data_IF_355138205558
#
_entry.id   IF_355138205558
#
_cell.length_a   1.000
_cell.length_b   1.000
_cell.length_c   1.000
_cell.angle_alpha   90.00
_cell.angle_beta   90.00
_cell.angle_gamma   90.00
#
_symmetry.space_group_name_H-M   'P 1'
#
loop_
_entity.id
_entity.type
_entity.pdbx_description
1 polymer ?
#
# COMPACT_ATOMS: atom_id res chain seq x y z
N UNK A 1 -17.38 -24.00 -25.58
CA UNK A 1 -16.61 -23.99 -24.37
C UNK A 1 -15.22 -23.10 -24.08
N UNK A 2 -15.13 -21.99 -23.65
CA UNK A 2 -13.87 -21.17 -23.82
C UNK A 2 -12.92 -21.21 -22.88
N UNK A 3 -11.47 -21.97 -23.36
CA UNK A 3 -11.01 -22.39 -22.52
C UNK A 3 -10.28 -21.09 -21.81
N UNK A 4 -10.00 -21.29 -20.52
CA UNK A 4 -9.86 -19.78 -19.73
C UNK A 4 -7.89 -19.64 -20.19
N UNK A 5 -7.63 -18.54 -20.74
CA UNK A 5 -6.72 -18.33 -21.18
C UNK A 5 -5.83 -17.72 -19.64
N UNK A 6 -4.46 -18.56 -19.42
CA UNK A 6 -4.27 -18.17 -17.95
C UNK A 6 -3.62 -17.18 -18.03
N UNK A 7 -4.01 -16.05 -18.19
CA UNK A 7 -2.94 -14.74 -18.29
C UNK A 7 -2.13 -15.06 -17.06
N UNK A 8 -0.78 -14.47 -17.91
CA UNK A 8 0.95 -14.83 -16.84
C UNK A 8 0.80 -13.75 -16.07
N UNK A 9 1.28 -14.46 -14.60
CA UNK A 9 1.61 -13.48 -13.51
C UNK A 9 2.52 -12.34 -13.97
N UNK A 10 2.49 -11.22 -13.98
CA UNK A 10 3.53 -9.98 -13.61
C UNK A 10 3.60 -9.44 -12.58
N UNK A 11 4.48 -9.49 -12.31
CA UNK A 11 5.06 -8.86 -11.02
C UNK A 11 5.84 -7.55 -11.23
N UNK A 12 5.90 -6.23 -10.79
CA UNK A 12 6.61 -4.95 -10.70
C UNK A 12 7.19 -4.71 -9.57
N UNK A 13 8.33 -4.72 -9.19
CA UNK A 13 9.24 -4.88 -7.81
C UNK A 13 9.23 -2.82 -7.63
N UNK A 14 8.56 -2.89 -6.38
CA UNK A 14 8.93 -2.11 -5.96
C UNK A 14 10.35 -1.80 -5.02
N UNK A 15 10.76 -0.17 -4.90
CA UNK A 15 12.09 0.27 -4.31
C UNK A 15 11.64 0.37 -2.64
N UNK A 16 11.67 0.22 -1.40
CA UNK A 16 11.41 1.00 -0.52
C UNK A 16 12.59 1.88 -0.59
N UNK A 17 11.77 3.39 -0.01
CA UNK A 17 12.80 4.57 0.07
C UNK A 17 12.50 4.91 1.62
N UNK A 18 11.91 4.52 2.43
CA UNK A 18 12.00 4.64 4.02
C UNK A 18 11.30 3.60 4.82
N UNK A 19 11.79 2.66 5.62
CA UNK A 19 11.60 1.56 6.12
C UNK A 19 10.77 1.57 7.40
N UNK A 20 11.08 2.66 8.36
CA UNK A 20 10.27 3.24 9.47
C UNK A 20 9.07 3.23 9.23
N UNK A 21 7.93 2.78 9.82
CA UNK A 21 6.73 3.00 10.03
C UNK A 21 6.29 3.62 11.39
N UNK A 22 6.27 4.97 11.46
CA UNK A 22 6.71 5.87 12.15
C UNK A 22 5.60 6.94 12.19
N UNK A 23 5.14 7.74 13.30
CA UNK A 23 4.04 9.21 13.24
C UNK A 23 4.93 10.39 12.57
N UNK A 24 5.85 10.20 12.43
CA UNK A 24 6.43 11.64 12.08
C UNK A 24 6.50 11.39 10.45
N UNK A 25 6.87 10.13 10.27
CA UNK A 25 7.75 9.86 9.02
C UNK A 25 7.06 8.36 8.36
N UNK A 26 6.09 8.52 7.52
CA UNK A 26 5.26 7.40 6.77
C UNK A 26 6.75 6.42 6.03
N UNK A 27 6.51 5.21 6.40
CA UNK A 27 7.63 4.43 5.25
C UNK A 27 6.56 3.98 4.30
N UNK A 28 7.71 4.39 3.22
CA UNK A 28 7.50 4.57 1.85
C UNK A 28 8.23 3.43 1.00
N UNK A 29 7.08 3.26 -0.10
CA UNK A 29 7.96 2.65 -1.02
C UNK A 29 7.64 3.31 -2.89
N UNK A 30 8.23 3.07 -3.53
CA UNK A 30 7.93 3.44 -5.09
C UNK A 30 7.91 2.21 -6.17
N UNK A 31 6.59 1.96 -6.74
CA UNK A 31 6.54 0.66 -7.56
C UNK A 31 6.69 1.66 -9.22
N UNK A 32 7.96 1.13 -9.74
CA UNK A 32 7.76 1.89 -11.31
C UNK A 32 7.03 0.73 -11.66
N UNK A 33 5.71 1.33 -12.68
CA UNK A 33 5.26 0.66 -14.00
C UNK A 33 4.65 1.61 -15.07
N UNK A 34 5.10 1.45 -16.49
CA UNK A 34 4.74 1.84 -17.61
C UNK A 34 3.15 2.42 -17.36
N UNK A 35 3.13 3.56 -17.84
CA UNK A 35 1.46 4.35 -17.89
C UNK A 35 0.87 3.69 -18.64
N UNK A 36 -0.49 3.23 -18.57
CA UNK A 36 -1.42 2.61 -18.69
C UNK A 36 -1.55 1.16 -18.83
N UNK A 37 -0.60 0.32 -17.93
CA UNK A 37 -0.08 -1.18 -17.89
C UNK A 37 -1.13 -1.45 -16.86
N UNK A 38 -1.20 -0.92 -16.08
CA UNK A 38 -2.39 -1.51 -14.67
C UNK A 38 -3.89 -0.92 -15.64
N UNK A 39 -4.14 -0.01 -15.89
CA UNK A 39 -5.61 0.52 -16.27
C UNK A 39 -6.07 -1.03 -17.28
N UNK A 40 -4.77 -1.01 -18.40
CA UNK A 40 -5.21 -1.73 -19.28
C UNK A 40 -5.46 -3.18 -18.80
N UNK A 41 -4.71 -3.68 -17.54
CA UNK A 41 -4.68 -4.67 -17.18
C UNK A 41 -6.46 -4.81 -16.20
N UNK A 42 -6.82 -3.65 -15.39
CA UNK A 42 -7.99 -3.45 -15.10
C UNK A 42 -9.16 -4.14 -15.73
N UNK A 43 -9.36 -2.75 -16.96
CA UNK A 43 -10.16 -2.88 -18.00
C UNK A 43 -9.85 -4.46 -18.68
N UNK A 44 -9.21 -5.18 -19.05
CA UNK A 44 -8.76 -6.51 -19.24
C UNK A 44 -8.92 -7.70 -18.51
N UNK A 45 -10.17 -6.74 -17.62
CA UNK A 45 -10.39 -7.97 -16.43
C UNK A 45 -9.60 -8.82 -15.83
N UNK A 46 -8.38 -8.37 -15.05
CA UNK A 46 -7.08 -8.71 -14.49
C UNK A 46 -7.47 -8.32 -12.81
N UNK A 47 -6.57 -8.98 -12.15
CA UNK A 47 -6.82 -8.38 -10.85
C UNK A 47 -5.00 -7.80 -10.93
N UNK A 48 -5.72 -7.02 -10.14
CA UNK A 48 -4.13 -5.78 -9.79
C UNK A 48 -3.90 -5.71 -8.69
N UNK A 49 -3.34 -6.12 -7.85
CA UNK A 49 -2.82 -5.92 -6.07
C UNK A 49 -1.62 -5.48 -5.80
N UNK A 50 -1.20 -4.78 -4.99
CA UNK A 50 -0.21 -4.30 -3.88
C UNK A 50 0.20 -5.03 -3.23
N UNK A 51 1.31 -6.36 -3.04
CA UNK A 51 1.71 -6.06 -2.00
C UNK A 51 2.38 -5.89 -0.92
N UNK A 52 2.22 -5.70 -0.03
CA UNK A 52 2.78 -5.12 1.10
C UNK A 52 3.84 -6.25 2.29
N UNK A 53 5.19 -6.05 2.30
CA UNK A 53 5.39 -7.00 3.28
C UNK A 53 5.67 -6.04 4.53
N UNK A 54 5.29 -6.19 5.73
CA UNK A 54 5.79 -5.49 6.67
C UNK A 54 6.40 -6.72 8.05
N UNK A 55 7.69 -5.91 8.64
CA UNK A 55 8.07 -6.81 9.54
C UNK A 55 7.81 -6.12 10.90
N UNK A 56 7.55 -7.34 11.70
CA UNK A 56 6.98 -7.28 13.09
C UNK A 56 7.81 -7.39 14.08
N UNK A 57 8.89 -6.62 15.01
CA UNK A 57 9.55 -7.09 15.53
C UNK A 57 9.02 -8.02 16.75
N UNK A 58 8.13 -7.51 17.28
CA UNK A 58 7.15 -8.10 18.38
C UNK A 58 5.56 -8.28 18.02
N UNK A 59 5.02 -9.00 18.84
CA UNK A 59 3.64 -9.10 18.53
C UNK A 59 2.88 -7.85 18.57
N UNK A 60 2.53 -6.75 16.78
CA UNK A 60 1.99 -6.39 16.98
C UNK A 60 0.40 -6.15 17.25
N UNK A 61 -0.57 -5.00 17.47
CA UNK A 61 -1.81 -4.79 17.39
C UNK A 61 -1.96 -3.37 16.71
N UNK A 62 -1.78 -2.82 16.69
CA UNK A 62 -1.67 -1.57 15.84
C UNK A 62 -1.95 -1.67 14.51
N UNK A 63 -2.76 -1.02 14.15
CA UNK A 63 -4.00 -1.06 12.69
C UNK A 63 -2.62 0.32 12.10
N UNK A 64 -2.70 -0.01 10.56
CA UNK A 64 -1.96 0.39 9.88
C UNK A 64 -2.62 0.99 8.43
N UNK A 65 -2.63 2.15 8.17
CA UNK A 65 -3.22 2.70 6.93
C UNK A 65 -2.24 2.62 5.68
N UNK A 66 -2.56 2.48 5.00
CA UNK A 66 -2.00 2.02 3.30
C UNK A 66 -2.84 3.36 2.34
N UNK A 67 -1.55 3.99 1.92
CA UNK A 67 -1.86 5.34 1.04
C UNK A 67 -1.26 5.34 0.12
N UNK A 68 -2.01 5.35 -1.06
CA UNK A 68 -1.60 4.76 -2.48
C UNK A 68 -1.71 6.58 -3.37
N UNK A 69 -0.51 7.13 -3.41
CA UNK A 69 -0.63 8.11 -4.27
C UNK A 69 -0.66 9.68 -3.46
N UNK A 70 -1.12 9.59 -2.73
CA UNK A 70 -1.44 10.71 -1.91
C UNK A 70 -0.26 11.49 -1.43
N UNK A 71 -0.79 13.37 -1.00
CA UNK A 71 0.03 14.22 -0.57
C UNK A 71 1.22 13.61 0.64
N UNK A 72 2.17 14.56 0.53
CA UNK A 72 3.16 13.74 1.32
C UNK A 72 3.19 14.16 3.10
N UNK A 73 2.25 14.99 3.21
CA UNK A 73 1.53 15.33 4.67
C UNK A 73 0.48 14.49 4.68
N UNK A 74 0.54 13.06 5.05
CA UNK A 74 -0.92 12.18 4.69
C UNK A 74 -1.81 12.70 5.67
N UNK A 75 -1.75 13.61 6.83
CA UNK A 75 -3.13 14.00 8.02
C UNK A 75 -4.06 14.68 6.80
N UNK A 76 -5.60 14.29 7.44
CA UNK A 76 -6.40 14.45 6.43
C UNK A 76 -7.17 13.05 5.35
N UNK A 77 -6.15 11.96 5.01
CA UNK A 77 -6.71 11.06 4.45
C UNK A 77 -7.62 10.10 5.30
N UNK A 78 -9.13 10.15 5.04
CA UNK A 78 -9.87 9.35 5.46
C UNK A 78 -10.22 7.89 4.91
N UNK A 79 -10.84 7.18 4.98
CA UNK A 79 -11.46 5.83 3.84
C UNK A 79 -12.16 6.30 3.02
N UNK A 80 -12.60 7.44 3.13
CA UNK A 80 -13.60 8.06 1.97
C UNK A 80 -12.39 9.19 0.96
N UNK A 81 -10.75 8.97 1.29
CA UNK A 81 -10.32 9.77 0.38
C UNK A 81 -9.74 8.80 -0.61
N UNK A 82 -9.53 9.60 -2.06
CA UNK A 82 -8.97 8.63 -3.48
C UNK A 82 -7.69 8.28 -3.00
N UNK A 83 -6.93 8.70 -1.96
CA UNK A 83 -5.72 7.79 -1.42
C UNK A 83 -5.83 6.89 -0.62
N UNK A 84 -6.92 6.66 0.50
CA UNK A 84 -6.60 5.80 0.93
C UNK A 84 -7.16 4.21 0.29
N UNK A 85 -5.99 3.66 0.64
CA UNK A 85 -6.07 1.77 -0.25
C UNK A 85 -6.86 1.24 0.67
N UNK A 86 -6.21 0.62 1.79
CA UNK A 86 -6.80 -0.24 3.01
C UNK A 86 -5.83 0.15 4.54
N UNK A 87 -6.35 -0.33 5.24
CA UNK A 87 -6.57 -0.39 6.66
C UNK A 87 -5.71 -1.76 7.02
N UNK A 88 -4.65 -2.49 7.53
CA UNK A 88 -4.12 -3.14 7.95
C UNK A 88 -3.87 -4.10 9.32
N UNK A 89 -5.24 -4.58 9.64
CA UNK A 89 -5.33 -5.21 11.05
C UNK A 89 -4.54 -6.39 11.28
N UNK A 90 -4.58 -6.78 12.80
CA UNK A 90 -4.08 -8.01 13.38
C UNK A 90 -5.25 -7.95 14.14
N UNK A 91 -5.75 -8.71 14.30
CA UNK A 91 -6.35 -9.65 15.09
C UNK A 91 -5.63 -11.14 16.05
N UNK A 92 -6.24 -11.44 17.68
CA UNK A 92 -5.94 -12.04 18.09
C UNK A 92 -4.66 -11.88 20.04
N UNK A 93 -5.49 -12.59 20.63
CA UNK A 93 -4.71 -12.34 21.78
C UNK A 93 -3.22 -12.73 21.96
N UNK A 94 -2.43 -13.02 20.65
CA UNK A 94 -1.04 -13.25 20.69
C UNK A 94 -0.28 -12.17 20.16
N UNK A 95 -0.91 -11.46 19.39
CA UNK A 95 -0.64 -10.86 18.24
C UNK A 95 -0.04 -11.86 16.69
N UNK A 96 0.58 -10.83 16.05
CA UNK A 96 1.37 -11.63 14.88
C UNK A 96 2.77 -10.66 14.77
N UNK A 97 3.99 -11.40 14.55
CA UNK A 97 5.09 -11.10 14.84
C UNK A 97 6.30 -11.90 13.26
N UNK A 98 7.00 -11.15 13.26
CA UNK A 98 8.09 -11.55 11.81
C UNK A 98 7.56 -10.89 10.80
N UNK A 99 8.14 -11.10 9.51
CA UNK A 99 7.81 -10.72 7.70
C UNK A 99 6.12 -11.47 7.69
N UNK A 100 4.89 -10.26 7.76
CA UNK A 100 3.81 -10.42 6.59
C UNK A 100 3.59 -10.01 5.33
N UNK A 101 3.21 -10.50 4.53
CA UNK A 101 2.69 -9.86 3.17
C UNK A 101 0.87 -9.61 3.09
N UNK A 102 0.26 -8.82 2.60
CA UNK A 102 -0.55 -8.05 2.46
C UNK A 102 -0.79 -7.67 1.04
N UNK A 103 -2.02 -8.56 0.85
CA UNK A 103 -2.37 -8.03 -0.78
C UNK A 103 -3.59 -7.28 -0.99
N UNK A 104 -3.51 -6.09 -1.56
CA UNK A 104 -3.96 -5.03 -1.60
C UNK A 104 -4.88 -4.59 -2.55
N UNK A 105 -6.11 -4.74 -3.23
CA UNK A 105 -6.61 -4.35 -4.33
C UNK A 105 -6.04 -3.11 -4.86
N UNK A 106 -6.13 -2.76 -5.81
CA UNK A 106 -5.37 -1.72 -6.57
C UNK A 106 -6.49 -1.48 -7.49
N UNK A 107 -7.68 -2.03 -8.61
CA UNK A 107 -8.48 -1.38 -9.30
C UNK A 107 -9.15 -0.41 -9.34
N UNK A 108 -9.61 0.21 -8.48
CA UNK A 108 -10.99 0.79 -8.14
C UNK A 108 -10.16 2.35 -7.95
N UNK A 109 -9.26 1.89 -7.13
CA UNK A 109 -8.23 2.91 -6.42
C UNK A 109 -7.18 3.92 -7.38
N UNK A 110 -7.01 2.86 -8.51
CA UNK A 110 -5.87 3.68 -9.71
C UNK A 110 -6.38 4.81 -10.07
N UNK A 111 -8.05 4.63 -10.38
CA UNK A 111 -8.40 5.76 -11.35
C UNK A 111 -8.71 6.78 -10.34
N UNK A 112 -9.22 6.87 -9.24
CA UNK A 112 -9.69 7.72 -8.68
C UNK A 112 -8.28 8.41 -8.06
N UNK A 113 -6.94 7.97 -7.81
CA UNK A 113 -5.84 8.20 -7.45
C UNK A 113 -5.27 9.05 -8.13
N UNK A 114 -5.27 9.05 -9.48
CA UNK A 114 -4.62 9.31 -10.60
C UNK A 114 -5.17 11.13 -10.84
N UNK A 115 -6.58 10.72 -10.40
CA UNK A 115 -7.31 12.19 -11.18
C UNK A 115 -7.32 12.95 -9.74
N UNK A 116 -6.92 12.44 -8.60
CA UNK A 116 -7.16 13.85 -7.65
C UNK A 116 -5.68 14.21 -7.24
N UNK A 117 -4.69 13.16 -7.43
CA UNK A 117 -2.95 13.95 -6.95
C UNK A 117 -2.49 15.04 -7.66
N UNK A 118 -1.55 15.53 -7.64
CA UNK A 118 -0.24 16.16 -8.01
C UNK A 118 -0.31 15.11 -9.73
N UNK A 119 0.12 15.46 -10.94
CA UNK A 119 0.55 14.66 -11.17
C UNK A 119 2.29 14.39 -11.33
N UNK A 120 2.13 13.47 -10.51
CA UNK A 120 3.39 12.23 -10.08
C UNK A 120 3.90 11.72 -11.09
N UNK A 121 4.83 11.47 -12.16
CA UNK A 121 5.29 11.06 -13.06
C UNK A 121 4.82 9.85 -12.89
N UNK A 122 4.13 9.54 -14.51
CA UNK A 122 2.83 8.76 -15.00
C UNK A 122 3.46 7.61 -15.11
N UNK A 123 4.95 7.19 -14.38
CA UNK A 123 5.49 6.01 -14.30
C UNK A 123 5.54 5.25 -12.75
N UNK A 124 5.27 6.36 -12.63
CA UNK A 124 5.25 5.23 -10.80
C UNK A 124 4.51 5.80 -9.63
N UNK A 125 4.23 4.40 -9.19
CA UNK A 125 3.15 4.30 -8.07
C UNK A 125 4.00 4.39 -6.60
N UNK A 126 3.30 5.53 -5.89
CA UNK A 126 3.89 5.75 -4.55
C UNK A 126 2.92 4.87 -3.38
N UNK A 127 3.39 4.07 -2.61
CA UNK A 127 3.05 3.53 -1.50
C UNK A 127 3.70 3.83 -0.13
N UNK A 128 2.31 3.88 1.16
CA UNK A 128 3.18 4.63 1.99
C UNK A 128 2.26 3.95 2.84
N UNK A 129 3.12 3.75 4.41
CA UNK A 129 2.16 3.01 5.26
C UNK A 129 2.54 3.69 6.68
N UNK A 130 1.49 4.00 7.45
CA UNK A 130 1.67 4.60 8.83
C UNK A 130 0.87 3.98 9.64
N UNK A 131 1.13 4.34 11.00
CA UNK A 131 0.21 4.14 11.90
C UNK A 131 -0.61 4.78 12.15
N UNK A 132 -2.10 4.20 12.48
CA UNK A 132 -3.39 4.80 12.50
C UNK A 132 -3.54 5.45 13.66
N UNK A 133 -2.81 5.81 14.51
CA UNK A 133 -2.87 6.70 15.59
C UNK A 133 -2.09 8.48 15.21
N UNK A 134 -1.50 8.10 13.94
CA UNK A 134 -0.56 9.22 13.24
C UNK A 134 -1.69 10.10 12.66
N UNK A 135 -2.46 9.18 12.29
CA UNK A 135 -3.19 9.92 10.90
C UNK A 135 -4.72 10.70 12.09
N UNK A 136 -4.76 10.38 13.31
CA UNK A 136 -5.91 11.20 14.41
C UNK A 136 -4.85 12.29 14.76
N UNK A 137 -3.38 12.45 14.89
CA UNK A 137 -2.87 13.77 15.35
C UNK A 137 -2.50 12.95 16.75
N UNK A 138 -2.41 11.73 16.94
CA UNK A 138 -2.13 11.40 18.17
C UNK A 138 -0.01 10.73 18.33
N UNK A 139 0.42 11.87 18.64
CA UNK A 139 1.66 11.29 18.03
C UNK A 139 2.92 11.27 19.23
N UNK A 140 1.92 11.04 20.56
CA UNK A 140 3.05 10.32 21.76
C UNK A 140 2.53 8.87 21.83
N UNK A 141 2.15 7.72 21.50
CA UNK A 141 1.92 7.01 21.45
C UNK A 141 3.50 5.79 21.27
N UNK A 142 3.62 4.71 22.17
CA UNK A 142 5.18 4.33 21.70
C UNK A 142 5.11 3.85 20.34
N UNK A 143 6.01 4.64 19.09
CA UNK A 143 5.79 3.92 18.21
C UNK A 143 6.05 2.74 17.75
N UNK A 144 5.89 1.59 17.30
CA UNK A 144 6.20 0.08 17.43
C UNK A 144 7.30 0.16 16.36
N UNK A 145 8.25 -0.69 16.46
CA UNK A 145 9.39 -0.85 15.48
C UNK A 145 9.28 -1.79 14.21
N UNK A 146 7.84 -1.34 13.92
CA UNK A 146 7.46 -2.03 12.45
C UNK A 146 8.28 -1.28 11.38
N UNK A 147 8.55 -2.16 9.90
CA UNK A 147 9.56 -1.54 9.19
C UNK A 147 8.20 -1.97 7.83
N UNK A 148 8.21 -1.31 6.72
CA UNK A 148 7.93 -1.68 5.71
C UNK A 148 9.43 -2.64 4.92
N UNK A 149 9.32 -3.58 4.35
CA UNK A 149 10.82 -4.63 3.84
C UNK A 149 10.48 -4.90 2.58
N UNK A 150 9.01 -4.85 2.05
CA UNK A 150 8.77 -4.66 0.90
C UNK A 150 7.71 -4.23 0.15
N UNK A 151 7.22 -3.79 -1.25
CA UNK A 151 6.71 -3.54 -2.36
C UNK A 151 6.90 -3.48 -3.55
N UNK A 152 5.48 -4.22 -4.06
CA UNK A 152 5.30 -5.01 -5.37
C UNK A 152 4.25 -4.44 -6.02
N UNK A 153 4.08 -4.64 -6.85
CA UNK A 153 2.53 -4.39 -7.93
C UNK A 153 2.28 -6.03 -8.52
N UNK A 154 1.37 -6.59 -8.29
CA UNK A 154 1.01 -7.82 -9.25
C UNK A 154 -0.18 -7.65 -9.72
N UNK A 155 -0.26 -8.16 -11.14
CA UNK A 155 -0.84 -8.62 -12.14
C UNK A 155 -1.20 -9.81 -12.54
N UNK A 156 -2.49 -9.94 -12.33
CA UNK A 156 -2.79 -12.27 -12.70
C UNK A 156 -4.25 -12.43 -13.12
#
# INVERSE_FOLDING_TARGET
>A
MARAQRVARRVFPGSVLSRAVGGAQPATAQVKVTAGTLESAVEAGQTVVANITLNFPQACRDPYVVILNGPENPHGIDAGSPFYLATIVMFGHRGSCGALSFALPLGAKLSAARGAGPASDDTALRLRVVPMHAMMGHHDMDDEDVELVAANVEVY
#
